data_IF_002951977402
#
_entry.id   IF_002951977402
#
_cell.length_a   1.000
_cell.length_b   1.000
_cell.length_c   1.000
_cell.angle_alpha   90.00
_cell.angle_beta   90.00
_cell.angle_gamma   90.00
#
_symmetry.space_group_name_H-M   'P 1'
#
loop_
_entity.id
_entity.type
_entity.pdbx_description
1 polymer ?
#
# COMPACT_ATOMS: atom_id res chain seq x y z
N UNK A 1 9.14 5.53 -12.59
CA UNK A 1 8.52 5.67 -12.17
C UNK A 1 8.64 4.79 -10.68
N UNK A 2 9.27 4.77 -9.35
CA UNK A 2 9.13 4.27 -7.92
C UNK A 2 8.09 3.69 -6.96
N UNK A 3 8.33 2.69 -6.45
CA UNK A 3 6.99 2.05 -6.07
C UNK A 3 7.67 1.32 -4.68
N UNK A 4 7.04 1.70 -3.41
CA UNK A 4 6.98 0.55 -2.23
C UNK A 4 6.20 -0.11 -1.51
N UNK A 5 6.91 -0.94 -1.19
CA UNK A 5 5.79 -2.24 -0.50
C UNK A 5 4.94 -2.48 0.69
N UNK A 6 4.00 -2.38 0.10
CA UNK A 6 2.84 -2.14 1.55
C UNK A 6 2.36 -3.70 1.56
N UNK A 7 2.20 -4.08 2.52
CA UNK A 7 1.11 -5.45 2.60
C UNK A 7 -0.30 -5.73 3.93
N UNK A 8 -0.94 -5.79 3.26
CA UNK A 8 -2.47 -6.42 4.32
C UNK A 8 -2.25 -8.10 4.62
N UNK A 9 -2.17 -8.01 5.82
CA UNK A 9 -2.46 -9.76 6.58
C UNK A 9 -3.96 -9.73 6.81
N UNK A 10 -4.89 -10.77 6.30
CA UNK A 10 -6.12 -10.63 6.66
C UNK A 10 -6.20 -12.50 7.05
N UNK A 11 -5.74 -12.53 8.74
CA UNK A 11 -5.70 -13.94 9.49
C UNK A 11 -6.91 -14.86 8.95
N UNK A 12 -7.98 -13.79 9.17
CA UNK A 12 -9.75 -14.34 9.04
C UNK A 12 -9.83 -15.49 7.49
N UNK A 13 -9.02 -14.83 6.84
CA UNK A 13 -9.15 -15.62 5.24
C UNK A 13 -7.84 -16.19 5.18
N UNK A 14 -7.01 -15.86 5.68
CA UNK A 14 -5.77 -16.52 5.49
C UNK A 14 -4.69 -15.82 4.47
N UNK A 15 -4.84 -14.86 4.16
CA UNK A 15 -4.57 -14.54 2.92
C UNK A 15 -3.42 -13.09 3.03
N UNK A 16 -2.53 -12.95 2.29
CA UNK A 16 -1.68 -11.63 2.19
C UNK A 16 -2.01 -11.25 0.62
N UNK A 17 -2.38 -9.68 0.87
CA UNK A 17 -2.02 -9.29 -0.65
C UNK A 17 -1.22 -8.05 -0.41
N UNK A 18 0.04 -8.09 -1.48
CA UNK A 18 0.51 -7.00 -1.48
C UNK A 18 0.42 -5.71 -2.39
N UNK A 19 0.01 -5.13 -2.07
CA UNK A 19 0.40 -3.02 -2.42
C UNK A 19 1.24 -2.35 -3.16
N UNK A 20 1.68 -2.38 -4.26
CA UNK A 20 2.98 -1.47 -4.65
C UNK A 20 2.28 0.15 -4.73
N UNK A 21 2.84 0.93 -3.97
CA UNK A 21 1.86 2.33 -3.90
C UNK A 21 3.40 3.59 -4.67
N UNK A 22 2.67 3.64 -5.29
CA UNK A 22 3.73 5.13 -5.65
C UNK A 22 4.43 6.45 -5.49
N UNK A 23 5.88 5.77 -5.29
CA UNK A 23 6.72 6.89 -4.15
C UNK A 23 6.80 8.52 -4.94
N UNK A 24 7.03 8.50 -5.75
CA UNK A 24 7.43 9.50 -6.62
C UNK A 24 6.12 10.98 -6.22
N UNK A 25 6.96 11.57 -5.83
CA UNK A 25 5.39 12.94 -5.10
C UNK A 25 4.58 12.62 -4.12
N UNK A 26 4.67 11.12 -3.79
CA UNK A 26 4.54 11.23 -2.20
C UNK A 26 5.11 10.56 -0.88
N UNK A 27 6.18 10.87 -1.31
CA UNK A 27 7.32 10.65 -0.26
C UNK A 27 6.82 10.86 1.51
N UNK A 28 6.44 12.29 1.45
CA UNK A 28 5.60 12.66 2.95
C UNK A 28 4.78 11.95 3.47
N UNK A 29 3.32 11.89 2.74
CA UNK A 29 2.30 10.95 3.64
C UNK A 29 2.40 9.43 3.01
N UNK A 30 3.48 9.52 2.79
CA UNK A 30 4.31 7.80 2.82
C UNK A 30 4.85 7.16 4.07
N UNK A 31 6.03 8.63 4.55
CA UNK A 31 6.66 8.62 5.70
C UNK A 31 6.09 8.87 6.61
N UNK A 32 4.63 9.83 6.65
CA UNK A 32 3.57 9.56 7.85
C UNK A 32 2.81 8.25 7.94
N UNK A 33 2.25 7.77 7.25
CA UNK A 33 1.61 6.73 6.82
C UNK A 33 2.83 5.25 7.58
N UNK A 34 4.18 5.78 7.44
CA UNK A 34 5.20 4.37 7.70
C UNK A 34 4.76 4.65 9.08
N UNK A 35 5.00 5.70 9.93
CA UNK A 35 4.62 6.41 11.09
C UNK A 35 4.08 5.67 11.89
N UNK A 36 2.68 5.94 11.29
CA UNK A 36 1.38 5.58 11.55
C UNK A 36 1.35 3.85 11.70
N UNK A 37 1.46 3.28 10.62
CA UNK A 37 1.51 2.07 10.74
C UNK A 37 2.22 1.23 11.66
N UNK A 38 3.65 1.74 12.12
CA UNK A 38 4.57 1.47 13.14
C UNK A 38 4.02 2.21 14.40
N UNK A 39 3.28 2.68 14.66
CA UNK A 39 2.39 2.90 16.20
C UNK A 39 1.48 2.41 16.06
N UNK A 40 0.87 1.79 15.61
CA UNK A 40 -0.38 0.87 15.16
C UNK A 40 -0.32 -0.80 15.82
N UNK A 41 1.25 -1.05 14.81
CA UNK A 41 1.62 -2.03 15.27
C UNK A 41 2.45 -2.70 16.66
N UNK A 42 2.83 -1.63 16.93
CA UNK A 42 3.98 -1.85 18.41
C UNK A 42 2.55 -2.06 19.19
N UNK A 43 1.84 -1.82 19.21
CA UNK A 43 0.52 -2.68 20.35
C UNK A 43 0.05 -3.71 19.48
N UNK A 44 0.30 -4.43 18.92
CA UNK A 44 -0.75 -5.73 18.21
C UNK A 44 0.50 -7.00 18.26
N UNK A 45 -0.03 -7.78 18.53
CA UNK A 45 1.05 -9.35 18.72
C UNK A 45 1.39 -10.08 17.56
N UNK A 46 0.17 -9.26 16.42
CA UNK A 46 0.20 -10.08 14.73
C UNK A 46 -0.07 -8.80 14.01
N UNK A 47 0.54 -7.87 13.47
CA UNK A 47 0.73 -6.48 12.85
C UNK A 47 -0.31 -6.88 11.22
N UNK A 48 -0.94 -6.23 10.98
CA UNK A 48 -1.81 -6.46 9.97
C UNK A 48 -1.57 -5.70 8.78
N UNK A 49 -1.00 -4.63 8.89
CA UNK A 49 -0.37 -3.89 8.12
C UNK A 49 1.12 -3.36 7.81
N UNK A 50 1.69 -3.15 7.15
CA UNK A 50 3.03 -3.06 7.18
C UNK A 50 3.52 -2.71 5.87
N UNK A 51 4.27 -1.44 5.83
CA UNK A 51 4.77 -0.67 4.81
C UNK A 51 6.21 -0.94 4.90
N UNK A 52 7.07 -0.99 3.59
CA UNK A 52 8.16 -1.65 3.77
C UNK A 52 9.40 -0.22 2.81
N UNK A 53 9.69 0.73 3.73
CA UNK A 53 10.48 1.86 3.56
C UNK A 53 11.67 1.29 2.41
N UNK A 54 12.84 0.00 2.95
CA UNK A 54 13.41 0.00 2.21
C UNK A 54 13.39 -0.92 0.78
N UNK A 55 12.12 -1.35 0.36
CA UNK A 55 11.71 -2.05 -0.58
C UNK A 55 11.14 -1.35 -1.87
N UNK A 56 11.88 -0.56 -2.25
CA UNK A 56 11.68 0.11 -3.32
C UNK A 56 11.81 -0.21 -4.46
N UNK A 57 10.68 -0.36 -5.88
CA UNK A 57 11.78 -1.09 -7.14
C UNK A 57 10.95 -0.17 -8.11
N UNK A 58 11.14 -0.43 -9.11
CA UNK A 58 10.71 0.22 -10.59
C UNK A 58 9.61 -0.38 -10.63
N UNK A 59 8.70 0.82 -11.51
CA UNK A 59 7.75 0.29 -12.38
C UNK A 59 7.31 -1.48 -13.14
N UNK A 60 9.04 -1.17 -14.07
CA UNK A 60 9.04 -2.30 -15.05
C UNK A 60 9.03 -3.65 -14.10
N UNK A 61 9.30 -3.71 -12.43
CA UNK A 61 9.34 -4.58 -11.79
C UNK A 61 8.67 -4.75 -11.34
N UNK A 62 7.75 -3.91 -10.97
CA UNK A 62 5.94 -3.80 -10.41
C UNK A 62 4.72 -4.30 -11.51
N UNK A 63 4.99 -4.01 -12.81
CA UNK A 63 4.57 -4.42 -13.67
C UNK A 63 4.69 -6.01 -14.00
N UNK A 64 6.02 -6.18 -13.92
CA UNK A 64 5.80 -7.93 -14.21
C UNK A 64 5.88 -8.70 -12.89
N UNK A 65 5.64 -7.74 -11.36
CA UNK A 65 4.96 -9.11 -10.27
C UNK A 65 3.46 -8.59 -10.29
N UNK A 66 3.09 -8.03 -10.75
CA UNK A 66 1.50 -7.54 -11.22
C UNK A 66 0.75 -8.35 -12.22
N UNK A 67 1.84 -8.67 -13.65
CA UNK A 67 1.04 -9.57 -14.46
C UNK A 67 0.87 -11.46 -14.24
N UNK A 68 2.43 -11.06 -13.35
CA UNK A 68 2.26 -12.61 -13.16
C UNK A 68 2.09 -13.40 -11.91
N UNK A 69 1.33 -12.12 -10.93
CA UNK A 69 0.85 -12.85 -9.35
C UNK A 69 -0.08 -13.52 -9.79
N UNK A 70 -0.59 -13.84 -8.24
CA UNK A 70 -2.18 -15.08 -8.32
C UNK A 70 -3.11 -14.46 -8.62
N UNK A 71 -3.91 -14.70 -8.82
CA UNK A 71 -5.40 -14.12 -8.46
C UNK A 71 -6.28 -15.00 -7.45
N UNK A 72 -7.39 -14.60 -6.84
CA UNK A 72 -8.04 -15.28 -5.92
C UNK A 72 -9.55 -13.89 -5.81
N UNK A 73 -9.54 -13.58 -4.34
CA UNK A 73 -10.72 -12.26 -4.27
C UNK A 73 -9.58 -11.23 -4.26
N UNK A 74 -8.62 -10.83 -4.11
CA UNK A 74 -7.94 -9.71 -4.24
C UNK A 74 -6.73 -10.24 -5.11
N UNK A 75 -5.96 -9.75 -6.24
CA UNK A 75 -4.87 -10.07 -6.61
C UNK A 75 -3.90 -9.97 -5.50
N UNK A 76 -2.73 -11.21 -6.02
CA UNK A 76 -1.55 -11.02 -4.81
C UNK A 76 -0.72 -9.60 -4.89
N UNK A 77 -0.52 -8.87 -5.89
CA UNK A 77 0.11 -7.78 -6.20
C UNK A 77 -0.87 -6.52 -7.00
N UNK A 78 -0.52 -5.48 -6.33
CA UNK A 78 -1.55 -4.65 -6.75
C UNK A 78 -0.84 -3.48 -7.39
N UNK A 79 -0.72 -2.92 -8.09
CA UNK A 79 -0.17 -1.45 -8.68
C UNK A 79 -1.63 -0.12 -8.10
N UNK A 80 -0.65 0.47 -7.34
CA UNK A 80 -1.57 1.59 -6.58
C UNK A 80 -0.63 2.92 -7.30
N UNK A 81 -1.08 4.05 -8.49
CA UNK A 81 -0.39 5.31 -8.96
C UNK A 81 -1.78 6.36 -8.59
N UNK A 82 -0.73 7.44 -8.25
CA UNK A 82 -1.58 8.74 -8.16
C UNK A 82 -1.33 9.35 -6.52
N UNK A 83 -1.35 10.47 -6.50
CA UNK A 83 -1.88 11.07 -5.56
C UNK A 83 -2.48 10.36 -3.90
N UNK A 84 -1.57 10.20 -3.04
CA UNK A 84 -1.87 9.83 -2.07
C UNK A 84 -2.37 11.22 -0.63
N UNK A 85 -3.52 11.16 -0.59
CA UNK A 85 -4.34 11.96 0.33
C UNK A 85 -5.07 10.73 1.66
N UNK A 86 -4.45 11.29 2.46
CA UNK A 86 -4.35 10.99 4.17
C UNK A 86 -5.59 11.57 4.75
N UNK A 87 -6.61 11.85 5.35
CA UNK A 87 -7.77 12.09 5.51
C UNK A 87 -7.77 12.37 7.19
N UNK A 88 -8.01 13.82 7.44
CA UNK A 88 -7.83 14.09 8.86
C UNK A 88 -7.77 12.93 9.99
N UNK A 89 -9.25 12.74 9.57
CA UNK A 89 -10.19 11.06 10.48
C UNK A 89 -9.58 10.24 9.63
N UNK A 90 -8.36 9.78 10.72
CA UNK A 90 -7.67 8.49 9.49
C UNK A 90 -7.87 7.21 10.70
N UNK A 91 -8.19 6.12 10.43
CA UNK A 91 -8.05 4.83 11.13
C UNK A 91 -7.33 3.58 10.55
N UNK A 92 -6.97 2.27 11.41
CA UNK A 92 -6.32 1.40 10.66
C UNK A 92 -7.78 0.62 9.68
N UNK A 93 -9.24 0.73 10.16
CA UNK A 93 -9.94 0.58 9.36
C UNK A 93 -10.30 0.89 7.87
N UNK A 94 -9.55 2.09 7.83
CA UNK A 94 -9.82 2.63 6.36
C UNK A 94 -9.07 2.06 5.15
N UNK A 95 -7.85 1.09 6.27
CA UNK A 95 -7.20 0.10 5.23
C UNK A 95 -7.48 -1.18 4.72
N UNK A 96 -8.39 -1.51 5.62
CA UNK A 96 -8.75 -3.36 5.18
C UNK A 96 -9.69 -3.10 3.99
N UNK A 97 -9.36 -4.74 3.46
CA UNK A 97 -9.83 -4.69 1.79
C UNK A 97 -8.92 -3.76 1.17
N UNK A 98 -7.94 -3.98 1.38
CA UNK A 98 -7.02 -2.87 0.16
C UNK A 98 -7.92 -1.72 -0.20
N UNK A 99 -8.61 -0.93 0.64
CA UNK A 99 -8.72 0.53 0.56
C UNK A 99 -7.98 1.34 0.79
N UNK A 100 -6.71 1.19 1.11
CA UNK A 100 -5.51 1.78 0.54
C UNK A 100 -5.70 2.35 -0.52
N UNK A 101 -5.59 1.72 -1.64
CA UNK A 101 -6.30 2.19 -2.97
C UNK A 101 -6.62 3.32 -2.86
N UNK A 102 -8.14 3.55 -1.74
CA UNK A 102 -8.63 4.45 -2.21
C UNK A 102 -8.35 5.75 -1.99
N UNK A 103 -7.46 5.90 -1.10
CA UNK A 103 -6.44 7.03 -0.47
C UNK A 103 -5.54 7.49 -1.83
N UNK A 104 -5.83 7.30 -2.45
CA UNK A 104 -4.96 7.61 -3.81
C UNK A 104 -5.67 8.09 -5.15
N UNK A 105 -5.67 9.37 -5.49
CA UNK A 105 -6.66 9.93 -6.48
C UNK A 105 -5.46 9.87 -8.22
N UNK A 106 -6.03 9.94 -8.77
CA UNK A 106 -5.34 9.17 -10.45
C UNK A 106 -5.57 11.04 -10.35
N UNK A 107 -4.21 11.38 -11.03
CA UNK A 107 -3.74 12.60 -11.26
C UNK A 107 -3.47 12.57 -12.48
N UNK A 108 -4.80 13.53 -13.56
CA UNK A 108 -4.86 13.49 -14.81
C UNK A 108 -3.27 13.92 -15.19
N UNK A 109 -3.03 13.56 -16.28
CA UNK A 109 -1.51 14.44 -16.89
C UNK A 109 -2.09 15.39 -17.81
N UNK A 110 -1.52 16.93 -16.46
CA UNK A 110 -1.39 17.98 -17.35
C UNK A 110 -2.12 19.28 -15.99
N UNK A 111 -1.35 19.07 -15.19
CA UNK A 111 -1.13 20.29 -14.75
C UNK A 111 0.03 20.58 -13.72
#
# INVERSE_FOLDING_TARGET
MQFMRYTETNDHEGETWTFWLQVDGNEQPLTWLAEFLTAINAEELDPQYELFPADVISEEHVDVLVEWGGSGYMSLHNKVVGRLTIPAKFSPGDLYKGRVKNLFTVVPDGE
#
